data_IF_245434959610
#
_entry.id   IF_245434959610
#
_cell.length_a   1.000
_cell.length_b   1.000
_cell.length_c   1.000
_cell.angle_alpha   90.00
_cell.angle_beta   90.00
_cell.angle_gamma   90.00
#
_symmetry.space_group_name_H-M   'P 1'
#
loop_
_entity.id
_entity.type
_entity.pdbx_description
1 polymer ?
#
# COMPACT_ATOMS: atom_id res chain seq x y z
N UNK A 1 24.87 -24.74 -23.70
CA UNK A 1 26.22 -24.53 -22.67
C UNK A 1 26.19 -23.34 -23.51
N UNK A 2 26.34 -23.24 -25.07
CA UNK A 2 26.83 -21.75 -25.62
C UNK A 2 25.42 -21.01 -25.11
N UNK A 3 24.23 -21.70 -25.35
CA UNK A 3 22.66 -20.39 -25.25
C UNK A 3 22.94 -19.88 -23.74
N UNK A 4 23.36 -20.52 -22.56
CA UNK A 4 23.77 -19.68 -21.26
C UNK A 4 24.68 -18.76 -21.13
N UNK A 5 25.59 -19.09 -21.96
CA UNK A 5 27.24 -18.23 -22.13
C UNK A 5 26.48 -16.79 -22.78
N UNK A 6 25.94 -16.62 -23.63
CA UNK A 6 25.31 -15.67 -24.52
C UNK A 6 24.55 -14.79 -23.91
N UNK A 7 23.50 -15.74 -23.23
CA UNK A 7 22.81 -14.61 -22.01
C UNK A 7 23.40 -14.13 -20.90
N UNK A 8 24.37 -14.56 -20.27
CA UNK A 8 25.24 -14.10 -19.04
C UNK A 8 25.76 -13.15 -19.49
N UNK A 9 26.77 -12.97 -21.06
CA UNK A 9 27.40 -12.03 -21.51
C UNK A 9 26.42 -10.93 -21.93
N UNK A 10 25.13 -11.23 -22.58
CA UNK A 10 24.22 -9.96 -22.79
C UNK A 10 23.87 -9.68 -21.30
N UNK A 11 23.54 -10.44 -20.25
CA UNK A 11 23.48 -9.27 -19.00
C UNK A 11 24.46 -8.31 -18.43
N UNK A 12 25.65 -9.35 -18.38
CA UNK A 12 27.10 -8.69 -17.94
C UNK A 12 27.44 -7.29 -18.87
N UNK A 13 27.33 -7.19 -20.20
CA UNK A 13 26.99 -6.42 -21.00
C UNK A 13 25.90 -4.85 -20.52
N UNK A 14 24.46 -5.29 -20.58
CA UNK A 14 23.97 -4.54 -20.21
C UNK A 14 24.26 -4.03 -18.58
N UNK A 15 24.11 -4.63 -17.68
CA UNK A 15 24.78 -4.30 -16.42
C UNK A 15 25.86 -3.38 -16.97
N UNK A 16 27.08 -3.47 -17.41
CA UNK A 16 28.18 -2.60 -17.20
C UNK A 16 27.90 -1.14 -18.24
N UNK A 17 27.19 -1.21 -19.47
CA UNK A 17 26.14 -0.32 -20.51
C UNK A 17 25.51 0.53 -19.59
N UNK A 18 24.47 0.18 -18.35
CA UNK A 18 24.10 0.73 -17.59
C UNK A 18 24.25 1.86 -16.51
N UNK A 19 25.44 0.52 -15.94
CA UNK A 19 26.02 1.18 -14.81
C UNK A 19 26.40 2.47 -14.15
N UNK A 20 26.83 3.36 -15.31
CA UNK A 20 27.40 4.45 -15.60
C UNK A 20 26.20 5.61 -15.14
N UNK A 21 25.38 5.61 -16.56
CA UNK A 21 23.77 6.44 -16.53
C UNK A 21 23.43 6.29 -14.38
N UNK A 22 23.35 4.53 -14.29
CA UNK A 22 22.73 5.02 -13.08
C UNK A 22 23.45 5.56 -11.56
N UNK A 23 25.29 5.52 -11.77
CA UNK A 23 25.51 6.20 -10.81
C UNK A 23 25.32 7.95 -10.89
N UNK A 24 25.39 8.52 -12.23
CA UNK A 24 25.31 9.69 -12.59
C UNK A 24 23.87 10.16 -12.35
N UNK A 25 23.05 9.71 -12.31
CA UNK A 25 21.64 9.82 -12.18
C UNK A 25 21.26 9.61 -10.41
N UNK A 26 21.87 8.59 -9.82
CA UNK A 26 21.94 8.37 -8.36
C UNK A 26 23.25 9.21 -8.00
N UNK A 27 23.79 10.22 -8.26
CA UNK A 27 24.69 11.44 -8.18
C UNK A 27 23.60 12.48 -8.39
N UNK A 28 22.70 12.99 -9.22
CA UNK A 28 22.29 14.03 -9.69
C UNK A 28 21.35 14.01 -8.39
N UNK A 29 20.03 12.83 -8.01
CA UNK A 29 19.32 12.82 -7.23
C UNK A 29 19.38 13.23 -6.10
N UNK A 30 21.18 12.76 -5.59
CA UNK A 30 21.69 13.17 -4.28
C UNK A 30 21.76 14.74 -3.69
N UNK A 31 22.62 15.35 -5.02
CA UNK A 31 22.79 16.90 -5.27
C UNK A 31 21.19 17.48 -4.99
N UNK A 32 20.46 16.98 -5.94
CA UNK A 32 19.16 18.27 -6.35
C UNK A 32 17.80 17.78 -4.92
N UNK A 33 18.86 16.69 -3.69
CA UNK A 33 17.89 16.61 -2.80
C UNK A 33 16.33 15.79 -3.34
N UNK A 34 16.41 15.17 -4.38
CA UNK A 34 15.04 13.83 -4.64
C UNK A 34 15.59 13.27 -3.94
N UNK A 35 15.44 13.29 -2.94
CA UNK A 35 14.44 12.16 -1.43
C UNK A 35 13.71 12.32 -1.39
N UNK A 36 12.57 11.88 -2.47
CA UNK A 36 10.84 11.32 -2.04
C UNK A 36 10.79 10.79 -1.86
N UNK A 37 11.73 9.84 -0.99
CA UNK A 37 11.15 9.04 0.23
C UNK A 37 11.83 9.30 1.36
N UNK A 38 10.67 10.16 2.48
CA UNK A 38 10.84 10.26 4.01
C UNK A 38 10.87 8.80 4.39
N UNK A 39 12.20 8.11 5.23
CA UNK A 39 11.71 6.99 5.92
C UNK A 39 10.34 7.26 6.80
N UNK A 40 9.00 7.13 6.70
CA UNK A 40 7.81 7.71 7.54
C UNK A 40 7.26 6.37 7.55
N UNK A 41 6.31 6.56 8.58
CA UNK A 41 5.33 5.39 8.84
C UNK A 41 4.57 5.13 7.45
N UNK A 42 4.27 5.73 6.55
CA UNK A 42 3.16 5.60 5.57
C UNK A 42 4.41 4.89 4.64
N UNK A 43 5.80 5.20 4.72
CA UNK A 43 6.91 3.95 3.26
C UNK A 43 6.93 2.67 4.31
N UNK A 44 6.57 2.52 5.56
CA UNK A 44 7.26 0.90 6.15
C UNK A 44 5.63 0.63 5.63
N UNK A 45 4.37 0.77 6.31
CA UNK A 45 3.65 0.73 5.73
C UNK A 45 3.21 0.12 3.94
N UNK A 46 3.97 1.07 3.00
CA UNK A 46 3.85 0.64 1.79
C UNK A 46 4.71 -0.55 1.46
N UNK A 47 5.90 -0.90 2.10
CA UNK A 47 7.31 -1.84 1.78
C UNK A 47 6.41 -3.42 2.23
N UNK A 48 5.75 -2.95 3.28
CA UNK A 48 4.77 -3.81 3.66
C UNK A 48 3.77 -4.84 2.59
N UNK A 49 2.97 -4.08 2.43
CA UNK A 49 1.94 -3.82 1.43
C UNK A 49 2.28 -4.69 -0.47
N UNK A 50 3.53 -3.90 -0.73
CA UNK A 50 4.34 -4.27 -1.69
C UNK A 50 4.74 -5.92 -1.54
N UNK A 51 5.41 -5.71 -0.40
CA UNK A 51 5.94 -6.98 -0.50
C UNK A 51 5.15 -8.61 -0.55
N UNK A 52 3.27 -7.63 0.23
CA UNK A 52 2.42 -8.63 0.73
C UNK A 52 1.75 -9.08 -0.69
N UNK A 53 1.52 -7.95 -2.14
CA UNK A 53 1.46 -8.12 -3.30
C UNK A 53 2.27 -8.23 -3.83
N UNK A 54 3.48 -8.58 -3.92
CA UNK A 54 4.17 -9.74 -4.76
C UNK A 54 4.11 -11.06 -4.70
N UNK A 55 4.03 -11.59 -3.14
CA UNK A 55 3.56 -13.15 -2.31
C UNK A 55 2.59 -13.15 -2.98
N UNK A 56 1.19 -13.03 -2.79
CA UNK A 56 0.59 -12.70 -3.47
C UNK A 56 -0.65 -13.19 -4.85
N UNK A 57 0.01 -12.05 -5.64
CA UNK A 57 0.28 -12.39 -7.16
C UNK A 57 -1.30 -12.81 -7.97
N UNK A 58 -1.47 -13.65 -8.22
CA UNK A 58 -3.21 -14.11 -8.35
C UNK A 58 -4.51 -14.27 -7.28
N UNK A 59 -3.64 -13.99 -6.37
CA UNK A 59 -4.88 -14.43 -4.94
C UNK A 59 -5.20 -13.42 -4.12
N UNK A 60 -4.72 -12.16 -4.71
CA UNK A 60 -5.22 -10.67 -4.10
C UNK A 60 -6.53 -10.17 -4.04
N UNK A 61 -6.94 -10.81 -4.86
CA UNK A 61 -8.77 -10.43 -5.31
C UNK A 61 -9.21 -10.99 -3.84
N UNK A 62 -9.09 -12.47 -3.53
CA UNK A 62 -9.69 -13.24 -2.69
C UNK A 62 -8.97 -12.66 -1.28
N UNK A 63 -8.39 -12.67 -1.08
CA UNK A 63 -7.85 -12.07 -0.04
C UNK A 63 -8.36 -10.61 0.51
N UNK A 64 -8.48 -9.75 -0.65
CA UNK A 64 -9.25 -8.31 -0.26
C UNK A 64 -10.66 -9.15 0.46
N UNK A 65 -11.47 -9.86 -0.51
CA UNK A 65 -12.51 -9.90 -0.70
C UNK A 65 -12.87 -10.53 1.15
N UNK A 66 -11.69 -11.28 1.40
CA UNK A 66 -11.50 -11.64 3.20
C UNK A 66 -11.44 -10.71 3.59
N UNK A 67 -10.35 -9.76 3.50
CA UNK A 67 -10.28 -8.40 4.50
C UNK A 67 -11.61 -7.31 4.39
N UNK A 68 -12.15 -7.10 3.25
CA UNK A 68 -13.27 -6.79 3.29
C UNK A 68 -14.39 -7.69 4.35
N UNK A 69 -14.23 -8.95 4.00
CA UNK A 69 -15.35 -9.05 5.23
C UNK A 69 -14.92 -8.69 6.85
N UNK A 70 -13.62 -8.87 7.20
CA UNK A 70 -12.73 -8.55 8.39
C UNK A 70 -13.49 -7.05 8.53
N UNK A 71 -13.42 -6.02 7.60
CA UNK A 71 -13.79 -4.89 7.86
C UNK A 71 -15.17 -4.63 8.14
N UNK A 72 -15.95 -5.49 7.68
CA UNK A 72 -17.72 -5.38 8.48
C UNK A 72 -17.50 -5.56 9.69
N UNK A 73 -17.01 -7.01 10.38
CA UNK A 73 -16.97 -7.01 11.26
C UNK A 73 -16.43 -5.71 12.20
N UNK A 74 -15.03 -5.31 11.56
CA UNK A 74 -14.73 -4.24 12.69
C UNK A 74 -15.28 -3.01 12.99
N UNK A 75 -16.38 -2.95 11.69
CA UNK A 75 -17.11 -1.75 11.58
C UNK A 75 -18.44 -2.03 12.44
N UNK A 76 -19.10 -3.07 12.91
CA UNK A 76 -20.18 -3.36 13.58
C UNK A 76 -19.16 -3.18 15.07
N UNK A 77 -18.28 -3.42 15.24
CA UNK A 77 -17.07 -2.90 16.83
C UNK A 77 -16.83 -1.83 16.70
N UNK A 78 -17.31 -0.93 16.41
CA UNK A 78 -17.06 0.65 15.96
C UNK A 78 -15.52 1.05 16.12
N UNK A 79 -14.44 -0.33 15.48
CA UNK A 79 -12.60 -0.13 15.61
C UNK A 79 -12.44 1.02 14.68
N UNK A 80 -12.51 2.06 14.52
CA UNK A 80 -12.66 2.73 13.57
C UNK A 80 -10.96 2.63 12.78
N UNK A 81 -9.98 2.44 13.51
CA UNK A 81 -8.71 2.41 13.32
C UNK A 81 -8.45 0.92 12.70
N UNK A 82 -8.88 0.57 12.99
CA UNK A 82 -9.22 -1.08 12.50
C UNK A 82 -9.88 -0.95 10.89
N UNK A 83 -10.75 -0.42 11.01
CA UNK A 83 -11.45 -0.36 9.19
C UNK A 83 -10.51 0.78 8.63
N UNK A 84 -9.93 1.86 9.00
CA UNK A 84 -8.56 2.29 8.29
C UNK A 84 -8.15 1.66 7.38
N UNK A 85 -7.15 0.74 8.42
CA UNK A 85 -6.09 0.43 7.85
C UNK A 85 -6.53 -1.12 7.04
N UNK A 86 -7.14 -1.44 7.33
CA UNK A 86 -8.06 -2.74 6.26
C UNK A 86 -8.39 -2.39 4.92
N UNK A 87 -8.99 -0.98 4.78
CA UNK A 87 -9.94 -0.71 3.86
C UNK A 87 -8.53 0.29 2.95
N UNK A 88 -7.31 0.67 3.60
CA UNK A 88 -6.09 0.79 2.94
C UNK A 88 -5.69 -0.08 2.58
N UNK A 89 -5.21 -1.69 2.79
CA UNK A 89 -5.34 -2.54 2.10
C UNK A 89 -5.81 -3.21 0.86
N UNK A 90 -6.76 -3.43 1.07
CA UNK A 90 -7.83 -3.74 0.58
C UNK A 90 -8.13 -2.91 -0.99
N UNK A 91 -7.78 -1.35 -0.77
CA UNK A 91 -7.58 -0.87 -1.81
C UNK A 91 -5.98 -0.83 -2.50
N UNK A 92 -5.03 -1.31 -2.14
CA UNK A 92 -4.08 -1.62 -2.23
C UNK A 92 -3.77 -2.92 -3.35
N UNK A 93 -4.58 -3.63 -2.76
CA UNK A 93 -5.10 -5.43 -3.45
C UNK A 93 -5.23 -5.20 -4.70
N UNK A 94 -6.49 -4.63 -4.71
CA UNK A 94 -7.68 -4.39 -5.67
C UNK A 94 -8.02 -2.33 -6.05
N UNK A 95 -6.92 -1.74 -6.53
CA UNK A 95 -7.18 -0.39 -6.70
C UNK A 95 -7.84 0.19 -7.79
N UNK A 96 -8.74 -1.10 -8.73
CA UNK A 96 -9.47 -0.85 -9.81
C UNK A 96 -11.04 -1.17 -9.62
N UNK A 97 -11.42 -1.50 -8.21
CA UNK A 97 -12.97 -1.97 -7.58
C UNK A 97 -13.64 -0.99 -6.74
N UNK A 98 -14.16 -0.34 -7.66
CA UNK A 98 -14.52 1.27 -6.69
C UNK A 98 -15.48 0.94 -5.51
N UNK A 99 -16.10 -0.27 -5.37
CA UNK A 99 -16.83 -0.25 -4.71
C UNK A 99 -15.72 -0.40 -2.81
N UNK A 100 -14.57 -0.90 -3.39
CA UNK A 100 -13.82 -0.73 -1.88
C UNK A 100 -13.68 0.68 -1.65
N UNK A 101 -13.00 1.67 -2.73
CA UNK A 101 -13.09 3.13 -2.54
C UNK A 101 -14.27 4.05 -1.50
N UNK A 102 -15.41 3.63 -2.28
CA UNK A 102 -16.82 4.47 -2.06
C UNK A 102 -17.41 3.96 -0.63
N UNK A 103 -17.16 2.44 0.00
CA UNK A 103 -16.99 1.88 1.16
C UNK A 103 -16.53 2.42 2.37
N UNK A 104 -15.03 2.49 1.76
CA UNK A 104 -14.32 3.12 3.18
C UNK A 104 -14.20 4.66 3.23
N UNK A 105 -14.58 5.57 1.73
CA UNK A 105 -14.82 7.09 1.64
C UNK A 105 -16.64 6.89 2.52
N UNK A 106 -17.23 6.19 2.81
CA UNK A 106 -18.18 6.69 3.51
C UNK A 106 -18.16 6.40 4.68
N UNK A 107 -17.39 5.05 5.01
CA UNK A 107 -17.22 4.62 6.91
C UNK A 107 -16.60 6.03 7.30
N UNK A 108 -15.68 6.67 6.42
CA UNK A 108 -14.35 7.05 7.30
C UNK A 108 -15.03 8.44 7.42
N UNK A 109 -15.96 9.22 6.61
CA UNK A 109 -16.37 10.31 6.08
C UNK A 109 -17.71 10.55 7.07
N UNK A 110 -18.88 9.75 7.42
CA UNK A 110 -20.01 9.62 7.54
C UNK A 110 -20.23 8.68 9.03
N UNK A 111 -20.20 7.54 8.99
CA UNK A 111 -19.88 6.09 9.74
C UNK A 111 -19.34 6.38 11.19
N UNK A 112 -17.82 6.83 10.84
CA UNK A 112 -17.65 7.00 12.02
C UNK A 112 -17.44 8.10 12.96
N UNK A 113 -17.83 9.81 12.18
CA UNK A 113 -18.67 10.42 12.97
C UNK A 113 -19.95 10.91 13.52
N UNK A 114 -20.48 9.87 12.74
CA UNK A 114 -22.11 9.72 13.62
C UNK A 114 -22.44 9.28 14.87
N UNK A 115 -21.07 7.68 14.66
CA UNK A 115 -20.70 7.15 16.02
C UNK A 115 -20.18 8.13 16.72
N UNK A 116 -19.50 8.24 16.78
CA UNK A 116 -18.75 9.23 17.50
C UNK A 116 -19.74 10.21 17.91
N UNK A 117 -20.57 11.55 17.85
CA UNK A 117 -21.44 11.68 18.44
C UNK A 117 -22.70 10.90 18.90
N UNK A 118 -22.95 9.85 18.92
CA UNK A 118 -24.15 9.29 19.78
C UNK A 118 -23.12 8.05 20.46
N UNK A 119 -22.13 8.12 20.41
CA UNK A 119 -21.44 7.69 21.65
C UNK A 119 -21.24 8.14 22.90
N UNK A 120 -22.55 7.81 23.97
CA UNK A 120 -23.00 8.25 25.07
C UNK A 120 -21.60 8.59 26.35
N UNK A 121 -20.65 7.39 26.09
CA UNK A 121 -19.32 7.50 27.17
C UNK A 121 -18.14 8.58 26.20
N UNK A 122 -18.59 9.57 25.71
CA UNK A 122 -17.24 9.55 24.81
C UNK A 122 -17.43 11.32 25.65
N UNK A 123 -16.78 12.09 26.53
CA UNK A 123 -16.62 13.50 27.02
C UNK A 123 -17.35 14.32 25.72
N UNK A 124 -18.82 14.59 26.36
CA UNK A 124 -19.68 15.65 25.70
C UNK A 124 -19.26 16.88 25.87
N UNK A 125 -18.02 18.37 25.04
CA UNK A 125 -18.19 19.66 25.56
C UNK A 125 -19.41 19.52 25.86
N UNK A 126 -19.70 20.25 26.94
CA UNK A 126 -20.99 20.99 27.75
C UNK A 126 -20.86 22.40 27.25
#
# INVERSE_FOLDING_TARGET
MIRVLVVLAILVALGVFKLPVERDLAGLHRREHFRGVEFNLDLREKLGQLGFIAALSGFRAIVADALFIQAHVAWERTEWGRILLLFRHITTLQPRVLLFWDTAAWHMAWNASVAAMNDQSQPRVA
#
